data_IF_212169668736
#
_entry.id   IF_212169668736
#
_cell.length_a   1.000
_cell.length_b   1.000
_cell.length_c   1.000
_cell.angle_alpha   90.00
_cell.angle_beta   90.00
_cell.angle_gamma   90.00
#
_symmetry.space_group_name_H-M   'P 1'
#
loop_
_entity.id
_entity.type
_entity.pdbx_description
1 polymer ?
#
# COMPACT_ATOMS: atom_id res chain seq x y z
N UNK A 1 16.53 73.33 -7.98
CA UNK A 1 17.87 73.16 -7.19
C UNK A 1 17.71 73.29 -5.70
N UNK A 2 18.43 72.50 -4.73
CA UNK A 2 18.21 71.53 -3.87
C UNK A 2 18.29 72.56 -3.19
N UNK A 3 17.68 72.91 -1.30
CA UNK A 3 18.22 73.27 -0.59
C UNK A 3 19.12 72.62 0.27
N UNK A 4 20.22 72.41 0.85
CA UNK A 4 20.81 71.30 1.96
C UNK A 4 20.09 70.84 2.94
N UNK A 5 19.88 69.56 3.02
CA UNK A 5 19.65 69.00 4.34
C UNK A 5 20.46 69.23 5.40
N UNK A 6 20.91 69.82 6.37
CA UNK A 6 21.07 69.85 7.55
C UNK A 6 22.18 68.88 8.34
N UNK A 7 23.41 69.12 8.02
CA UNK A 7 24.65 68.46 8.91
C UNK A 7 24.48 68.01 9.94
N UNK A 8 24.78 66.96 10.82
CA UNK A 8 24.57 66.23 11.58
C UNK A 8 25.81 66.99 12.43
N UNK A 9 25.90 68.21 13.36
CA UNK A 9 27.21 68.80 13.79
C UNK A 9 28.11 67.46 14.71
N UNK A 10 29.30 67.82 14.59
CA UNK A 10 30.47 66.52 15.49
C UNK A 10 30.81 67.19 16.27
N UNK A 11 30.38 66.48 17.32
CA UNK A 11 30.90 66.68 19.09
C UNK A 11 31.86 67.43 18.79
N UNK A 12 32.28 68.22 18.66
CA UNK A 12 33.95 69.03 18.80
C UNK A 12 34.63 69.70 19.75
N UNK A 13 33.47 69.26 21.14
CA UNK A 13 33.78 69.33 22.42
C UNK A 13 33.72 68.12 23.38
N UNK A 14 34.66 68.55 24.67
CA UNK A 14 34.64 66.94 25.34
C UNK A 14 34.02 67.39 26.55
N UNK A 15 32.49 67.49 26.11
CA UNK A 15 31.37 68.58 27.01
C UNK A 15 30.12 67.27 27.07
N UNK A 16 29.50 66.87 27.85
CA UNK A 16 28.50 65.42 28.18
C UNK A 16 28.98 64.38 27.58
N UNK A 17 27.50 63.50 26.91
CA UNK A 17 28.62 62.46 26.66
C UNK A 17 29.44 61.61 25.42
N UNK A 18 30.59 61.98 25.06
CA UNK A 18 31.42 63.20 24.25
C UNK A 18 31.70 61.15 23.68
N UNK A 19 32.25 60.39 25.02
CA UNK A 19 32.20 59.25 25.09
C UNK A 19 32.09 58.33 24.53
N UNK A 20 30.55 58.04 24.82
CA UNK A 20 29.87 56.68 24.40
C UNK A 20 29.75 57.17 22.58
N UNK A 21 29.15 58.40 22.61
CA UNK A 21 29.26 59.43 20.77
C UNK A 21 30.28 59.01 20.51
N UNK A 22 31.64 58.95 20.73
CA UNK A 22 33.03 58.56 20.05
C UNK A 22 32.92 56.75 19.77
N UNK A 23 32.35 56.07 20.44
CA UNK A 23 32.62 54.54 20.71
C UNK A 23 31.50 54.40 19.71
N UNK A 24 30.27 55.28 19.47
CA UNK A 24 29.19 53.93 19.03
C UNK A 24 28.98 54.76 17.29
N UNK A 25 29.81 56.33 17.39
CA UNK A 25 29.47 56.66 15.90
C UNK A 25 29.80 56.17 14.35
N UNK A 26 31.16 55.17 14.56
CA UNK A 26 31.26 54.48 13.41
C UNK A 26 31.09 52.96 13.16
N UNK A 27 29.32 53.11 14.22
CA UNK A 27 28.26 51.97 13.98
C UNK A 27 27.14 52.58 13.51
N UNK A 28 26.82 54.13 13.16
CA UNK A 28 25.93 54.85 12.79
C UNK A 28 26.08 55.48 11.29
N UNK A 29 27.44 55.16 10.92
CA UNK A 29 27.86 55.41 9.40
C UNK A 29 27.56 54.73 8.27
N UNK A 30 26.27 54.11 8.52
CA UNK A 30 25.94 52.74 7.21
C UNK A 30 25.75 53.84 5.95
N UNK A 31 26.67 53.75 5.30
CA UNK A 31 26.27 53.89 3.39
C UNK A 31 24.94 53.65 3.25
N UNK A 32 24.59 54.34 2.25
CA UNK A 32 23.11 54.10 2.02
C UNK A 32 22.68 53.11 0.94
N UNK A 33 21.89 52.60 2.06
CA UNK A 33 20.83 51.60 1.62
C UNK A 33 20.75 50.77 -0.45
N UNK A 34 22.07 50.16 -0.46
CA UNK A 34 21.63 49.12 -1.00
C UNK A 34 20.53 48.06 -0.70
N UNK A 35 19.26 47.29 -1.37
CA UNK A 35 18.13 47.20 -1.05
C UNK A 35 18.24 45.25 -1.15
N UNK A 36 18.43 45.07 -0.01
CA UNK A 36 18.56 43.36 0.46
C UNK A 36 19.16 42.90 1.44
N UNK A 37 19.64 43.39 2.27
CA UNK A 37 20.54 43.15 3.28
C UNK A 37 20.13 43.62 4.92
N UNK A 38 19.34 43.16 5.42
CA UNK A 38 19.09 43.44 7.21
C UNK A 38 19.94 43.20 7.89
N UNK A 39 20.89 43.24 7.62
CA UNK A 39 22.28 43.23 8.85
C UNK A 39 21.87 44.02 9.51
N UNK A 40 21.05 44.45 10.87
CA UNK A 40 21.28 45.84 11.88
C UNK A 40 22.49 45.17 12.87
N UNK A 41 23.65 45.24 12.59
CA UNK A 41 24.29 45.60 13.64
C UNK A 41 24.04 45.87 15.07
N UNK A 42 23.09 45.65 15.76
CA UNK A 42 22.56 45.93 17.33
C UNK A 42 23.53 46.97 17.94
N UNK A 43 23.54 48.29 18.50
CA UNK A 43 24.45 48.88 19.02
C UNK A 43 24.52 48.58 20.26
N UNK A 44 24.06 48.09 20.56
CA UNK A 44 23.74 47.10 22.24
C UNK A 44 24.59 45.85 22.02
N UNK A 45 25.69 45.46 21.38
CA UNK A 45 25.70 44.19 21.13
C UNK A 45 27.37 44.15 21.84
N UNK A 46 27.45 43.13 22.79
CA UNK A 46 29.30 42.82 23.00
C UNK A 46 30.20 42.15 21.96
N UNK A 47 31.25 42.99 21.37
CA UNK A 47 31.89 42.69 19.99
C UNK A 47 32.73 41.54 20.08
N UNK A 48 33.47 41.15 21.43
CA UNK A 48 34.06 40.00 21.81
C UNK A 48 33.35 38.86 22.13
N UNK A 49 31.97 38.37 22.65
CA UNK A 49 30.84 37.45 23.08
C UNK A 49 30.22 37.16 21.74
N UNK A 50 30.39 36.80 20.91
CA UNK A 50 29.84 36.61 19.85
C UNK A 50 29.79 34.80 19.86
N UNK A 51 29.06 34.45 20.60
CA UNK A 51 28.56 32.55 20.72
C UNK A 51 27.51 32.57 19.21
N UNK A 52 28.49 31.93 18.35
CA UNK A 52 27.62 31.92 17.03
C UNK A 52 26.80 30.59 17.13
N UNK A 53 25.44 30.60 16.89
CA UNK A 53 24.42 29.91 17.17
C UNK A 53 24.67 28.30 17.07
N UNK A 54 25.68 28.12 15.88
CA UNK A 54 26.13 26.70 16.08
C UNK A 54 26.98 25.88 17.56
N UNK A 55 26.96 26.92 18.42
CA UNK A 55 27.45 26.22 20.04
C UNK A 55 26.95 26.89 21.21
N UNK A 56 25.00 27.13 20.69
CA UNK A 56 24.08 27.00 21.41
C UNK A 56 23.94 25.55 21.96
N UNK A 57 24.29 24.66 22.43
CA UNK A 57 24.13 23.69 23.36
C UNK A 57 23.49 23.65 24.35
N UNK A 58 22.18 23.29 24.84
CA UNK A 58 21.72 23.09 26.03
C UNK A 58 22.37 22.80 27.06
N UNK A 59 22.68 23.66 28.09
CA UNK A 59 23.27 23.26 29.47
C UNK A 59 22.80 21.64 29.77
N UNK A 60 22.13 20.96 29.47
CA UNK A 60 21.41 19.67 29.71
C UNK A 60 22.54 18.69 29.36
N UNK A 61 22.93 19.15 27.60
CA UNK A 61 23.50 18.31 27.04
C UNK A 61 24.74 18.27 27.51
N UNK A 62 25.63 19.32 27.66
CA UNK A 62 27.05 19.70 28.68
C UNK A 62 26.88 18.26 29.79
N UNK A 63 26.17 18.48 30.62
CA UNK A 63 26.11 18.12 31.91
C UNK A 63 25.93 16.21 31.93
N UNK A 64 24.54 15.84 30.31
CA UNK A 64 24.60 14.70 30.68
C UNK A 64 25.29 13.63 29.29
N UNK A 65 26.39 13.58 29.05
CA UNK A 65 26.81 12.79 28.20
C UNK A 65 26.95 11.55 28.66
N UNK A 66 26.27 10.36 27.71
CA UNK A 66 26.12 9.10 27.36
C UNK A 66 27.59 8.16 28.07
N UNK A 67 27.51 7.56 28.88
CA UNK A 67 28.07 7.13 29.97
C UNK A 67 29.16 6.44 28.40
N UNK A 68 30.56 6.52 29.02
CA UNK A 68 30.81 6.15 27.90
C UNK A 68 31.64 4.54 28.17
N UNK A 69 31.09 3.29 27.36
CA UNK A 69 30.99 1.74 27.80
C UNK A 69 33.30 1.71 27.93
N UNK A 70 33.62 2.29 28.87
CA UNK A 70 34.81 1.20 29.07
C UNK A 70 34.63 0.05 29.36
N UNK A 71 35.10 -0.54 28.55
CA UNK A 71 34.64 -2.12 28.15
C UNK A 71 36.34 -1.97 29.52
N UNK A 72 35.95 -3.17 30.09
CA UNK A 72 36.34 -3.59 31.47
C UNK A 72 36.95 -4.82 30.46
N UNK A 73 38.23 -4.27 29.81
CA UNK A 73 39.46 -5.59 29.12
C UNK A 73 39.67 -6.29 30.86
N UNK A 74 38.95 -7.07 31.54
CA UNK A 74 39.38 -7.89 32.41
C UNK A 74 39.30 -9.54 31.84
N UNK A 75 39.21 -9.63 30.81
CA UNK A 75 39.52 -11.02 30.37
C UNK A 75 40.43 -11.05 29.50
N UNK A 76 41.52 -11.92 29.00
CA UNK A 76 42.23 -12.48 28.06
C UNK A 76 41.40 -12.94 26.91
N UNK A 77 41.85 -13.05 25.88
CA UNK A 77 41.55 -13.70 25.09
C UNK A 77 41.16 -15.14 24.99
N UNK A 78 42.04 -15.89 25.53
CA UNK A 78 42.35 -17.19 26.29
C UNK A 78 40.88 -17.27 27.03
N UNK A 79 40.49 -16.82 27.69
CA UNK A 79 39.90 -16.87 29.07
C UNK A 79 38.13 -16.76 28.24
N UNK A 80 37.64 -15.40 27.69
CA UNK A 80 36.91 -15.53 26.36
C UNK A 80 36.62 -16.20 25.86
N UNK A 81 37.39 -16.46 25.45
CA UNK A 81 36.94 -18.24 24.34
C UNK A 81 36.29 -19.34 25.14
N UNK A 82 37.68 -19.51 26.31
CA UNK A 82 37.28 -21.15 26.87
C UNK A 82 35.71 -21.00 27.59
N UNK A 83 35.17 -19.45 28.10
CA UNK A 83 33.95 -19.21 28.50
C UNK A 83 32.60 -19.69 27.28
N UNK A 84 33.15 -18.41 26.15
CA UNK A 84 32.14 -19.00 25.13
C UNK A 84 31.84 -20.64 25.07
N UNK A 85 32.92 -21.83 24.64
CA UNK A 85 33.18 -22.96 24.56
C UNK A 85 32.23 -23.68 25.93
N UNK A 86 32.41 -23.13 26.87
CA UNK A 86 31.56 -24.20 28.16
C UNK A 86 30.31 -23.24 28.34
N UNK A 87 30.25 -22.38 27.79
CA UNK A 87 28.70 -21.79 27.62
C UNK A 87 27.83 -22.79 26.57
N UNK A 88 28.53 -22.33 25.78
CA UNK A 88 27.92 -23.24 24.30
C UNK A 88 27.51 -25.07 24.64
N UNK A 89 28.95 -25.75 25.19
CA UNK A 89 28.48 -26.78 25.39
C UNK A 89 27.46 -26.84 26.50
N UNK A 90 27.66 -26.17 27.65
CA UNK A 90 25.98 -26.79 28.24
C UNK A 90 24.73 -26.28 27.75
N UNK A 91 24.75 -25.20 27.07
CA UNK A 91 23.91 -24.73 26.51
C UNK A 91 23.22 -26.11 25.66
N UNK A 92 24.11 -26.58 24.98
CA UNK A 92 23.41 -27.59 24.21
C UNK A 92 23.07 -29.30 24.95
N UNK A 93 23.63 -29.23 25.83
CA UNK A 93 23.23 -30.27 26.75
C UNK A 93 22.13 -29.78 27.21
N UNK A 94 21.75 -29.31 27.69
CA UNK A 94 20.52 -28.87 28.29
C UNK A 94 19.70 -28.79 26.87
N UNK A 95 19.52 -28.05 26.44
CA UNK A 95 18.80 -27.85 25.24
C UNK A 95 18.43 -29.79 24.81
N UNK A 96 19.17 -30.36 24.60
CA UNK A 96 19.28 -32.15 24.38
C UNK A 96 18.54 -32.47 25.53
N UNK A 97 18.26 -32.08 26.85
CA UNK A 97 17.61 -32.35 27.85
C UNK A 97 16.02 -32.09 27.90
N UNK A 98 15.99 -30.81 27.48
CA UNK A 98 14.70 -30.20 27.84
C UNK A 98 13.95 -30.11 26.92
N UNK A 99 14.93 -30.73 25.31
CA UNK A 99 13.89 -30.88 24.18
C UNK A 99 13.63 -32.07 24.10
N UNK A 100 12.35 -32.33 24.42
CA UNK A 100 12.57 -34.21 23.87
C UNK A 100 12.78 -34.33 22.49
N UNK A 101 13.50 -35.34 22.45
CA UNK A 101 13.89 -36.09 20.75
C UNK A 101 12.40 -35.91 20.40
N UNK A 102 12.59 -34.84 18.92
CA UNK A 102 11.10 -34.70 18.13
C UNK A 102 11.38 -36.04 17.17
N UNK A 103 10.54 -36.74 17.75
CA UNK A 103 9.83 -37.70 16.99
C UNK A 103 9.27 -36.86 15.80
N UNK A 104 9.33 -37.81 14.51
CA UNK A 104 8.75 -37.18 13.80
C UNK A 104 7.20 -37.61 13.49
N UNK A 105 6.37 -36.54 14.08
CA UNK A 105 4.97 -36.79 14.02
C UNK A 105 4.10 -37.55 12.45
N UNK A 106 3.67 -38.42 12.91
CA UNK A 106 2.75 -39.07 12.01
C UNK A 106 1.81 -37.83 11.87
N UNK A 107 1.72 -37.70 10.07
CA UNK A 107 1.26 -36.50 9.77
C UNK A 107 0.27 -37.41 8.77
N UNK A 108 0.47 -38.29 8.43
CA UNK A 108 -0.68 -39.36 7.73
C UNK A 108 -1.27 -40.01 8.45
N UNK A 109 -2.88 -40.32 8.56
CA UNK A 109 -3.13 -41.94 9.28
C UNK A 109 -3.17 -42.83 8.87
N UNK A 110 -3.18 -44.18 9.57
CA UNK A 110 -3.34 -45.81 8.70
C UNK A 110 -3.86 -46.15 7.71
N UNK A 111 -5.01 -45.30 7.44
CA UNK A 111 -6.35 -45.48 6.36
C UNK A 111 -5.45 -44.76 4.93
N UNK A 112 -4.73 -43.54 5.48
CA UNK A 112 -4.33 -42.78 3.93
C UNK A 112 -3.14 -43.52 3.59
N UNK A 113 -2.26 -43.97 4.85
CA UNK A 113 -1.01 -44.96 4.14
C UNK A 113 -1.48 -46.64 3.42
N UNK A 114 -2.60 -47.24 4.17
CA UNK A 114 -2.80 -48.54 3.66
C UNK A 114 -3.55 -48.60 2.25
N UNK A 115 -5.15 -47.30 2.48
CA UNK A 115 -6.02 -47.16 1.40
C UNK A 115 -4.99 -45.87 0.06
N UNK A 116 -4.29 -45.81 0.08
CA UNK A 116 -3.51 -45.18 -0.99
C UNK A 116 -3.90 -46.03 -2.55
N UNK A 117 -4.53 -44.98 -3.21
CA UNK A 117 -4.40 -45.39 -5.06
C UNK A 117 -3.70 -45.36 -5.51
N UNK A 118 -1.98 -45.92 -4.89
CA UNK A 118 -0.76 -46.11 -6.06
C UNK A 118 -1.21 -46.09 -7.33
N UNK A 119 -1.23 -45.92 -8.16
CA UNK A 119 -0.99 -46.52 -10.21
C UNK A 119 -2.51 -45.73 -10.47
N UNK A 120 -3.23 -45.24 -10.00
CA UNK A 120 -4.11 -44.64 -10.77
C UNK A 120 -3.83 -43.33 -11.25
N UNK A 121 -3.27 -43.65 -12.91
CA UNK A 121 -3.49 -42.51 -13.60
C UNK A 121 -4.72 -42.43 -14.65
N UNK A 122 -5.50 -41.40 -13.72
CA UNK A 122 -6.39 -40.63 -14.57
C UNK A 122 -6.07 -40.24 -15.86
N UNK A 123 -5.69 -40.69 -17.23
CA UNK A 123 -5.42 -40.90 -18.11
C UNK A 123 -6.80 -40.15 -19.00
N UNK A 124 -7.41 -38.82 -19.16
CA UNK A 124 -8.50 -39.11 -19.68
C UNK A 124 -8.16 -39.54 -21.74
N UNK A 125 -9.28 -40.51 -21.81
CA UNK A 125 -9.48 -41.34 -22.87
C UNK A 125 -9.53 -39.85 -24.18
N UNK A 126 -8.76 -40.19 -25.34
CA UNK A 126 -8.88 -39.34 -26.25
C UNK A 126 -10.86 -38.90 -26.13
N UNK A 127 -11.35 -37.91 -26.34
CA UNK A 127 -12.67 -37.56 -26.71
C UNK A 127 -12.83 -37.70 -28.04
N UNK A 128 -13.97 -39.06 -28.56
CA UNK A 128 -14.11 -39.10 -30.30
C UNK A 128 -14.89 -38.21 -30.41
N UNK A 129 -15.43 -37.19 -30.55
CA UNK A 129 -15.34 -35.86 -30.26
C UNK A 129 -15.39 -34.79 -29.91
N UNK A 130 -14.93 -33.45 -30.55
CA UNK A 130 -14.51 -32.67 -29.31
C UNK A 130 -15.61 -31.78 -28.89
N UNK A 131 -16.28 -31.91 -27.45
CA UNK A 131 -17.33 -31.85 -27.30
C UNK A 131 -16.97 -30.68 -25.88
N UNK A 132 -17.33 -29.22 -26.21
CA UNK A 132 -17.37 -28.47 -25.11
C UNK A 132 -18.48 -28.22 -24.00
N UNK A 133 -18.08 -29.01 -22.85
CA UNK A 133 -19.59 -29.36 -21.84
C UNK A 133 -19.89 -27.30 -21.58
N UNK A 134 -19.34 -26.40 -21.79
CA UNK A 134 -19.54 -24.85 -21.46
C UNK A 134 -20.43 -24.52 -21.91
N UNK A 135 -20.43 -24.57 -23.36
CA UNK A 135 -21.03 -24.47 -24.69
C UNK A 135 -22.54 -25.11 -25.33
N UNK A 136 -22.02 -26.62 -25.03
CA UNK A 136 -23.12 -27.95 -25.97
C UNK A 136 -24.08 -27.88 -24.47
N UNK A 137 -25.45 -28.07 -25.21
CA UNK A 137 -26.34 -28.29 -24.44
C UNK A 137 -26.44 -29.88 -23.93
N UNK A 138 -26.78 -30.55 -22.76
CA UNK A 138 -27.05 -31.27 -22.31
C UNK A 138 -27.30 -32.50 -23.08
N UNK A 139 -27.36 -33.17 -23.95
CA UNK A 139 -27.98 -34.02 -24.12
C UNK A 139 -28.96 -35.32 -23.20
N UNK A 140 -30.12 -34.69 -23.28
CA UNK A 140 -31.36 -35.54 -21.80
C UNK A 140 -32.55 -35.98 -22.91
N UNK A 141 -32.93 -37.60 -22.45
CA UNK A 141 -34.22 -37.49 -22.79
C UNK A 141 -35.04 -36.69 -23.34
N UNK A 142 -35.98 -35.68 -22.69
CA UNK A 142 -36.22 -34.43 -23.14
C UNK A 142 -35.74 -34.05 -24.04
N UNK A 143 -34.71 -33.50 -24.36
CA UNK A 143 -34.29 -33.40 -25.84
C UNK A 143 -34.53 -33.90 -26.94
N UNK A 144 -34.25 -35.10 -26.27
CA UNK A 144 -34.46 -36.08 -27.82
C UNK A 144 -36.01 -36.11 -28.13
N UNK A 145 -37.12 -35.85 -27.08
CA UNK A 145 -38.47 -36.22 -27.50
C UNK A 145 -39.15 -34.86 -27.43
N UNK A 146 -38.75 -34.13 -27.50
CA UNK A 146 -38.84 -32.45 -27.18
C UNK A 146 -40.41 -32.06 -28.61
N UNK A 147 -40.05 -32.47 -29.72
CA UNK A 147 -40.64 -32.60 -30.75
C UNK A 147 -41.92 -33.73 -30.77
N UNK A 148 -41.95 -34.93 -30.14
CA UNK A 148 -42.19 -35.78 -30.27
C UNK A 148 -43.60 -36.02 -29.12
N UNK A 149 -43.53 -34.88 -28.20
CA UNK A 149 -44.42 -35.61 -26.69
C UNK A 149 -45.64 -34.36 -27.10
N UNK A 150 -46.71 -34.89 -26.57
CA UNK A 150 -48.04 -34.43 -26.37
C UNK A 150 -48.35 -33.60 -25.49
N UNK A 151 -48.93 -32.43 -25.53
CA UNK A 151 -49.51 -31.63 -24.10
C UNK A 151 -48.61 -30.67 -23.99
N UNK A 152 -47.38 -30.47 -24.35
CA UNK A 152 -46.36 -29.59 -24.08
C UNK A 152 -46.17 -28.42 -25.31
N UNK A 153 -46.22 -27.07 -24.42
CA UNK A 153 -46.13 -25.45 -25.24
C UNK A 153 -45.29 -25.90 -26.40
N UNK A 154 -45.47 -25.36 -27.55
CA UNK A 154 -44.93 -25.61 -28.91
C UNK A 154 -43.74 -24.91 -28.80
N UNK A 155 -42.28 -25.80 -28.93
CA UNK A 155 -40.93 -25.44 -29.57
C UNK A 155 -40.91 -24.14 -29.91
N UNK A 156 -40.58 -23.18 -30.22
CA UNK A 156 -40.54 -21.87 -31.05
C UNK A 156 -38.78 -21.60 -30.72
N UNK A 157 -38.22 -22.20 -30.59
CA UNK A 157 -36.54 -21.81 -30.45
C UNK A 157 -35.68 -22.89 -30.32
N UNK A 158 -34.85 -23.24 -31.06
CA UNK A 158 -33.60 -24.78 -31.12
C UNK A 158 -33.00 -24.32 -30.14
N UNK A 159 -32.81 -23.50 -29.86
CA UNK A 159 -31.37 -23.41 -28.30
C UNK A 159 -31.97 -23.24 -26.89
N UNK A 160 -33.84 -23.50 -26.46
CA UNK A 160 -34.40 -23.19 -25.54
C UNK A 160 -35.81 -23.68 -26.16
N UNK A 161 -35.69 -25.31 -26.21
CA UNK A 161 -37.31 -25.77 -26.60
C UNK A 161 -38.15 -25.68 -25.26
N UNK A 162 -37.49 -26.37 -24.22
CA UNK A 162 -38.59 -25.90 -22.83
C UNK A 162 -38.55 -24.82 -22.34
N UNK A 163 -38.50 -23.28 -23.03
CA UNK A 163 -38.50 -22.21 -22.38
C UNK A 163 -40.08 -22.24 -21.61
N UNK A 164 -40.30 -21.17 -20.76
CA UNK A 164 -42.02 -21.40 -20.46
C UNK A 164 -42.46 -20.01 -21.41
N UNK A 165 -43.89 -20.36 -21.33
CA UNK A 165 -44.47 -20.02 -22.16
C UNK A 165 -46.13 -19.58 -21.50
N UNK A 166 -46.38 -18.44 -21.05
CA UNK A 166 -47.55 -17.76 -20.53
C UNK A 166 -48.47 -16.97 -20.88
N UNK A 167 -48.22 -16.25 -22.62
CA UNK A 167 -49.05 -16.06 -23.62
C UNK A 167 -50.45 -16.46 -23.65
N UNK A 168 -50.51 -17.65 -23.05
CA UNK A 168 -52.58 -18.01 -23.32
C UNK A 168 -52.59 -17.61 -22.02
N UNK A 169 -52.26 -17.60 -20.47
CA UNK A 169 -52.60 -17.14 -19.62
C UNK A 169 -52.46 -16.06 -18.84
N UNK A 170 -51.33 -14.77 -19.52
CA UNK A 170 -51.13 -13.33 -19.71
C UNK A 170 -52.44 -12.63 -19.89
N UNK A 171 -52.64 -12.01 -18.43
CA UNK A 171 -53.80 -11.24 -18.62
C UNK A 171 -54.19 -10.18 -19.77
N UNK A 172 -54.99 -9.80 -20.68
CA UNK A 172 -55.23 -8.85 -21.28
C UNK A 172 -54.75 -7.73 -21.59
N UNK A 173 -54.86 -6.94 -20.20
CA UNK A 173 -54.20 -5.85 -19.68
C UNK A 173 -53.10 -5.64 -20.18
N UNK A 174 -52.02 -6.56 -20.52
CA UNK A 174 -50.50 -6.53 -20.22
C UNK A 174 -50.07 -6.49 -21.46
N UNK A 175 -50.95 -6.95 -22.65
CA UNK A 175 -50.93 -6.87 -24.19
C UNK A 175 -50.73 -5.39 -24.86
N UNK A 176 -51.43 -4.18 -24.38
CA UNK A 176 -52.00 -3.54 -25.13
C UNK A 176 -50.81 -2.49 -25.57
N UNK A 177 -49.18 -2.83 -24.78
CA UNK A 177 -48.13 -2.20 -25.55
C UNK A 177 -47.41 -3.14 -26.35
N UNK A 178 -47.35 -4.50 -26.44
CA UNK A 178 -46.77 -5.21 -27.37
C UNK A 178 -47.59 -6.24 -28.40
N UNK A 179 -46.17 -6.52 -29.38
CA UNK A 179 -46.45 -7.29 -30.45
C UNK A 179 -47.23 -8.58 -30.03
N UNK A 180 -48.56 -9.15 -30.19
CA UNK A 180 -49.01 -10.43 -30.29
C UNK A 180 -47.71 -11.68 -30.56
N UNK A 181 -47.41 -12.29 -29.70
CA UNK A 181 -46.71 -13.11 -29.71
C UNK A 181 -47.27 -14.34 -31.11
N UNK A 182 -48.29 -14.14 -31.64
CA UNK A 182 -48.43 -14.98 -33.15
C UNK A 182 -48.61 -13.79 -34.31
N UNK A 183 -47.73 -13.76 -34.70
CA UNK A 183 -48.06 -13.37 -36.25
C UNK A 183 -46.97 -14.12 -36.52
N UNK A 184 -47.84 -15.23 -37.82
CA UNK A 184 -47.27 -16.55 -38.48
C UNK A 184 -46.98 -15.35 -39.48
N UNK A 185 -45.29 -15.69 -39.83
CA UNK A 185 -44.57 -15.45 -40.85
C UNK A 185 -45.00 -15.48 -42.41
N UNK A 186 -46.07 -16.40 -42.41
CA UNK A 186 -46.59 -16.44 -43.70
C UNK A 186 -47.56 -15.31 -44.17
N UNK A 187 -47.47 -14.10 -43.50
CA UNK A 187 -48.20 -12.74 -43.99
C UNK A 187 -48.03 -12.17 -44.57
N UNK A 188 -46.58 -12.00 -44.47
CA UNK A 188 -45.76 -11.04 -44.90
C UNK A 188 -44.89 -10.87 -46.65
N UNK A 189 -46.02 -11.88 -47.26
CA UNK A 189 -45.30 -12.19 -48.55
C UNK A 189 -46.60 -12.31 -49.76
N UNK A 190 -47.14 -11.16 -49.56
CA UNK A 190 -48.10 -10.82 -50.94
C UNK A 190 -47.35 -9.70 -51.16
N UNK A 191 -46.97 -9.89 -52.60
CA UNK A 191 -46.85 -8.72 -53.49
C UNK A 191 -48.23 -8.54 -53.93
N UNK A 192 -48.10 -6.88 -53.63
CA UNK A 192 -49.17 -5.92 -54.21
C UNK A 192 -48.35 -6.16 -55.67
N UNK A 193 -49.41 -6.54 -56.84
CA UNK A 193 -48.96 -6.01 -58.29
C UNK A 193 -50.64 -5.74 -58.53
N UNK A 194 -50.57 -5.03 -59.35
CA UNK A 194 -52.02 -3.90 -59.84
C UNK A 194 -52.14 -5.20 -61.23
#
# INVERSE_FOLDING_TARGET
AEQPSQSVRPSSGLIHNWQEERSTNHLDTMPAQELGNKGFTHPHGHHRLLVHELLSWPTMKDTYRPPHRALLLGRGQRQAVLESILYQKYRNEMLEEICPRQMPMESVSTTHQDYCAEGCQFTPLPTTKPHNYCREQPCSFWLEKAHSLPGVTRICSRDSPFRRNAAFSTPITEYLEQPLPYTPLSSQLQPHNQ
#
